data_IF_718498020347
#
_entry.id   IF_718498020347
#
_cell.length_a   1.000
_cell.length_b   1.000
_cell.length_c   1.000
_cell.angle_alpha   90.00
_cell.angle_beta   90.00
_cell.angle_gamma   90.00
#
_symmetry.space_group_name_H-M   'P 1'
#
loop_
_entity.id
_entity.type
_entity.pdbx_description
1 polymer ?
#
# COMPACT_ATOMS: atom_id res chain seq x y z
N UNK A 1 -41.22 42.57 -12.11
CA UNK A 1 -41.04 41.70 -13.57
C UNK A 1 -39.66 41.68 -13.77
N UNK A 2 -38.92 41.15 -14.17
CA UNK A 2 -38.46 40.02 -13.89
C UNK A 2 -37.44 39.46 -13.49
N UNK A 3 -37.08 38.81 -12.33
CA UNK A 3 -35.85 38.22 -11.81
C UNK A 3 -35.48 37.06 -13.01
N UNK A 4 -34.35 37.24 -13.28
CA UNK A 4 -34.17 35.86 -13.97
C UNK A 4 -32.50 35.37 -13.45
N UNK A 5 -32.62 34.32 -12.80
CA UNK A 5 -31.65 33.89 -11.87
C UNK A 5 -30.78 32.38 -12.67
N UNK A 6 -30.57 32.46 -13.98
CA UNK A 6 -30.04 31.50 -14.68
C UNK A 6 -28.66 30.63 -13.94
N UNK A 7 -28.93 29.47 -13.65
CA UNK A 7 -27.90 28.71 -13.25
C UNK A 7 -26.67 28.57 -12.79
N UNK A 8 -27.38 28.14 -11.24
CA UNK A 8 -26.57 27.03 -10.37
C UNK A 8 -25.86 25.74 -11.47
N UNK A 9 -24.89 25.32 -10.69
CA UNK A 9 -24.15 23.93 -11.43
C UNK A 9 -23.39 24.15 -12.14
N UNK A 10 -21.83 25.02 -11.92
CA UNK A 10 -20.37 24.39 -12.47
C UNK A 10 -19.99 23.54 -11.00
N UNK A 11 -20.62 22.60 -10.60
CA UNK A 11 -20.10 21.81 -9.57
C UNK A 11 -19.80 20.50 -10.48
N UNK A 12 -18.75 21.01 -11.57
CA UNK A 12 -17.93 19.87 -12.40
C UNK A 12 -16.45 19.43 -11.85
N UNK A 13 -16.39 19.25 -10.69
CA UNK A 13 -15.37 17.98 -10.09
C UNK A 13 -14.24 18.34 -10.65
N UNK A 14 -13.11 18.83 -10.48
CA UNK A 14 -11.68 18.81 -10.60
C UNK A 14 -11.81 17.77 -9.64
N UNK A 15 -12.18 17.04 -9.23
CA UNK A 15 -12.11 15.68 -9.06
C UNK A 15 -10.73 14.64 -10.16
N UNK A 16 -9.45 14.32 -8.88
CA UNK A 16 -8.94 13.68 -9.22
C UNK A 16 -7.63 13.79 -10.42
N UNK A 17 -6.82 14.68 -9.75
CA UNK A 17 -5.25 15.23 -10.28
C UNK A 17 -4.59 14.56 -8.57
N UNK A 18 -5.26 13.32 -8.12
CA UNK A 18 -4.47 13.04 -6.95
C UNK A 18 -2.85 13.01 -7.53
N UNK A 19 -1.95 13.38 -5.87
CA UNK A 19 -1.05 13.83 -5.89
C UNK A 19 -0.30 12.37 -6.35
N UNK A 20 0.94 12.09 -7.23
CA UNK A 20 1.05 10.70 -8.01
C UNK A 20 2.14 9.80 -7.15
N UNK A 21 2.50 11.33 -6.26
CA UNK A 21 3.49 10.47 -5.03
C UNK A 21 2.68 10.50 -4.00
N UNK A 22 1.28 10.63 -3.89
CA UNK A 22 0.61 9.89 -2.49
C UNK A 22 0.21 8.53 -2.66
N UNK A 23 0.53 7.49 -3.66
CA UNK A 23 -0.10 6.53 -3.39
C UNK A 23 0.96 5.78 -3.34
N UNK A 24 2.34 5.73 -4.18
CA UNK A 24 2.94 5.03 -3.57
C UNK A 24 3.61 5.00 -1.83
N UNK A 25 3.64 6.23 -1.26
CA UNK A 25 3.93 6.24 0.44
C UNK A 25 2.86 5.91 0.30
N UNK A 26 1.45 5.31 0.42
CA UNK A 26 0.74 4.52 1.19
C UNK A 26 0.39 3.22 1.01
N UNK A 27 0.65 2.71 -0.41
CA UNK A 27 1.18 1.02 -0.39
C UNK A 27 2.37 0.72 -0.02
N UNK A 28 3.81 1.36 0.31
CA UNK A 28 4.81 1.74 0.92
C UNK A 28 4.17 1.43 2.58
N UNK A 29 3.14 2.14 3.00
CA UNK A 29 2.72 1.54 4.69
C UNK A 29 1.88 0.99 4.53
N UNK A 30 0.99 0.88 3.46
CA UNK A 30 0.33 -0.51 3.81
C UNK A 30 1.15 -2.18 3.81
N UNK A 31 2.19 -2.16 2.74
CA UNK A 31 2.96 -3.33 3.09
C UNK A 31 3.81 -3.18 4.72
N UNK A 32 4.31 -2.21 5.03
CA UNK A 32 4.63 -2.51 6.02
C UNK A 32 3.79 -2.85 7.68
N UNK A 33 2.94 -2.33 7.81
CA UNK A 33 1.52 -2.75 8.36
C UNK A 33 0.96 -4.20 8.20
N UNK A 34 1.25 -4.69 7.03
CA UNK A 34 1.39 -6.47 6.59
C UNK A 34 1.88 -6.76 7.55
N UNK A 35 3.59 -6.49 7.31
CA UNK A 35 4.85 -7.09 7.24
C UNK A 35 4.48 -7.43 9.12
N UNK A 36 4.26 -5.90 9.79
CA UNK A 36 4.15 -6.15 11.46
C UNK A 36 3.25 -6.93 12.04
N UNK A 37 2.05 -6.62 11.27
CA UNK A 37 0.76 -7.56 11.68
C UNK A 37 1.46 -9.31 11.91
N UNK A 38 2.10 -9.58 10.80
CA UNK A 38 2.56 -10.89 10.59
C UNK A 38 4.00 -11.64 11.55
N UNK A 39 4.66 -10.37 11.91
CA UNK A 39 5.74 -10.93 12.46
C UNK A 39 5.17 -10.90 13.88
N UNK A 40 3.86 -10.26 14.40
CA UNK A 40 3.15 -10.22 16.12
C UNK A 40 2.79 -11.71 15.74
N UNK A 41 1.92 -11.89 14.70
CA UNK A 41 1.94 -13.56 14.83
C UNK A 41 3.00 -14.74 14.96
N UNK A 42 3.68 -14.37 14.31
CA UNK A 42 5.19 -15.17 14.82
C UNK A 42 5.82 -15.41 16.09
N UNK A 43 5.48 -14.10 16.62
CA UNK A 43 6.07 -13.82 18.04
C UNK A 43 4.77 -14.44 19.25
N UNK A 44 3.85 -14.35 18.64
CA UNK A 44 2.67 -15.14 19.74
C UNK A 44 2.78 -17.01 19.59
N UNK A 45 3.97 -17.34 18.69
CA UNK A 45 4.67 -18.91 18.48
C UNK A 45 5.02 -19.27 19.67
N UNK A 46 5.07 -20.58 20.12
CA UNK A 46 6.02 -21.14 20.69
C UNK A 46 7.76 -20.85 20.76
N UNK A 47 8.23 -20.86 21.78
CA UNK A 47 9.98 -20.47 21.29
C UNK A 47 10.43 -21.53 19.76
N UNK A 48 10.20 -22.50 20.19
CA UNK A 48 11.32 -23.49 19.36
C UNK A 48 10.14 -23.44 18.35
N UNK A 49 9.42 -22.61 17.92
CA UNK A 49 8.73 -22.83 16.21
C UNK A 49 8.79 -21.28 15.61
N UNK A 50 9.35 -20.51 15.92
CA UNK A 50 9.50 -19.05 15.76
C UNK A 50 10.47 -19.18 14.49
N UNK A 51 11.63 -20.00 14.92
CA UNK A 51 13.08 -19.83 13.88
C UNK A 51 12.68 -20.41 12.54
N UNK A 52 11.75 -21.21 12.61
CA UNK A 52 11.21 -22.36 11.24
C UNK A 52 10.69 -20.92 10.66
N UNK A 53 9.68 -20.47 11.59
CA UNK A 53 8.44 -19.25 10.80
C UNK A 53 9.26 -18.14 10.22
N UNK A 54 10.28 -17.32 11.19
CA UNK A 54 11.15 -16.50 10.28
C UNK A 54 11.91 -16.85 9.51
N UNK A 55 12.44 -18.25 9.21
CA UNK A 55 13.12 -18.36 8.05
C UNK A 55 12.13 -18.37 6.95
N UNK A 56 11.09 -18.97 6.61
CA UNK A 56 10.16 -18.76 5.74
C UNK A 56 9.62 -17.85 5.43
N UNK A 57 9.38 -16.86 6.00
CA UNK A 57 9.08 -15.17 6.11
C UNK A 57 10.42 -14.73 5.38
N UNK A 58 11.62 -14.53 5.80
CA UNK A 58 12.65 -14.48 5.02
C UNK A 58 13.02 -14.69 3.26
N UNK A 59 12.65 -16.15 3.39
CA UNK A 59 12.37 -16.60 1.80
C UNK A 59 11.69 -16.12 1.38
N UNK A 60 10.39 -15.37 1.54
CA UNK A 60 9.18 -15.20 0.87
C UNK A 60 9.57 -13.64 0.49
N UNK A 61 10.31 -13.28 1.11
CA UNK A 61 10.64 -11.51 1.71
C UNK A 61 11.82 -11.69 0.67
N UNK A 62 12.76 -12.08 0.59
CA UNK A 62 13.59 -12.30 -0.38
C UNK A 62 13.63 -12.59 -2.09
N UNK A 63 12.38 -13.62 -1.63
CA UNK A 63 11.70 -13.95 -3.38
C UNK A 63 10.73 -13.04 -3.56
N UNK A 64 10.37 -12.02 -3.08
CA UNK A 64 9.76 -10.63 -3.78
C UNK A 64 10.43 -10.08 -4.09
N UNK A 65 11.51 -9.05 -3.29
CA UNK A 65 12.66 -8.19 -3.48
C UNK A 65 13.46 -8.85 -4.99
N UNK A 66 13.72 -10.31 -4.91
CA UNK A 66 14.09 -10.72 -6.01
C UNK A 66 13.39 -10.44 -7.21
N UNK A 67 12.39 -10.62 -7.16
CA UNK A 67 11.34 -10.47 -7.97
C UNK A 67 10.26 -9.55 -8.73
N UNK A 68 10.52 -8.56 -7.68
CA UNK A 68 10.06 -6.68 -7.47
C UNK A 68 11.17 -6.00 -8.55
N UNK A 69 12.72 -6.24 -8.18
CA UNK A 69 13.83 -5.18 -8.95
C UNK A 69 13.58 -5.29 -10.26
N UNK A 70 13.19 -6.34 -10.95
CA UNK A 70 13.40 -6.56 -12.36
C UNK A 70 11.97 -5.67 -12.37
N UNK A 71 10.55 -5.41 -12.14
CA UNK A 71 9.80 -4.71 -12.54
C UNK A 71 10.03 -2.82 -12.63
N UNK A 72 10.83 -2.54 -11.85
CA UNK A 72 10.92 -1.12 -11.13
C UNK A 72 12.07 -0.79 -12.04
N UNK A 73 13.12 -1.52 -12.53
CA UNK A 73 14.33 -1.28 -13.44
C UNK A 73 13.69 -1.26 -15.10
N UNK A 74 12.82 -1.15 -15.32
CA UNK A 74 12.07 -1.44 -17.12
C UNK A 74 10.57 -0.69 -16.72
N UNK A 75 11.03 0.22 -16.60
CA UNK A 75 9.51 1.49 -16.19
C UNK A 75 10.72 2.72 -16.80
#
# INVERSE_FOLDING_TARGET
MSDDPEDGARAASAAGAAPEGDRDDHDDRDVAEELVSRLQLIEEQPLGDRAAAFALLHDELRTRLEGGDGAAARG
#
